data_IF_669883213669
#
_entry.id   IF_669883213669
#
_cell.length_a   1.000
_cell.length_b   1.000
_cell.length_c   1.000
_cell.angle_alpha   90.00
_cell.angle_beta   90.00
_cell.angle_gamma   90.00
#
_symmetry.space_group_name_H-M   'P 1'
#
loop_
_entity.id
_entity.type
_entity.pdbx_description
1 polymer ?
#
# COMPACT_ATOMS: atom_id res chain seq x y z
N UNK A 1 19.88 5.33 57.19
CA UNK A 1 18.18 5.07 57.15
C UNK A 1 18.87 3.69 57.29
N UNK A 2 17.87 3.30 58.20
CA UNK A 2 17.41 1.61 58.36
C UNK A 2 15.91 1.34 58.76
N UNK A 3 15.02 1.10 57.77
CA UNK A 3 13.46 1.13 57.28
C UNK A 3 13.34 -0.04 58.62
N UNK A 4 12.25 0.00 59.42
CA UNK A 4 11.86 -0.99 60.19
C UNK A 4 11.61 -2.25 59.59
N UNK A 5 11.49 -3.34 60.31
CA UNK A 5 11.20 -4.39 59.83
C UNK A 5 9.33 -5.26 59.87
N UNK A 6 8.64 -5.59 59.15
CA UNK A 6 7.77 -5.55 59.43
C UNK A 6 6.66 -6.62 60.25
N UNK A 7 5.82 -6.76 61.14
CA UNK A 7 5.73 -7.54 61.79
C UNK A 7 5.10 -9.00 61.21
N UNK A 8 5.12 -10.36 61.74
CA UNK A 8 4.84 -11.29 61.49
C UNK A 8 3.39 -11.64 61.33
N UNK A 9 2.94 -12.40 60.44
CA UNK A 9 1.55 -13.21 60.60
C UNK A 9 1.21 -13.68 62.10
N UNK A 10 0.13 -13.13 62.66
CA UNK A 10 -0.32 -13.35 63.95
C UNK A 10 -0.76 -15.34 63.69
N UNK A 11 -0.35 -16.15 64.47
CA UNK A 11 -0.30 -17.72 64.17
C UNK A 11 -1.62 -17.79 64.80
N UNK A 12 -3.23 -17.81 64.11
CA UNK A 12 -3.92 -18.35 65.44
C UNK A 12 -3.93 -20.01 65.83
N UNK A 13 -4.12 -20.02 67.29
CA UNK A 13 -4.44 -21.27 67.88
C UNK A 13 -5.70 -21.45 67.97
N UNK A 14 -5.85 -22.95 67.24
CA UNK A 14 -7.10 -24.09 67.68
C UNK A 14 -7.33 -24.58 66.15
N UNK A 15 -6.52 -25.97 66.17
CA UNK A 15 -6.94 -27.14 65.33
C UNK A 15 -8.35 -27.13 65.70
N UNK A 16 -9.31 -27.25 65.15
CA UNK A 16 -10.30 -27.83 65.13
C UNK A 16 -10.91 -28.85 64.16
N UNK A 17 -10.76 -29.60 63.72
CA UNK A 17 -11.19 -30.76 63.08
C UNK A 17 -13.00 -30.96 62.91
N UNK A 18 -13.25 -31.31 61.45
CA UNK A 18 -14.54 -31.09 60.66
C UNK A 18 -15.34 -29.90 60.59
N UNK A 19 -15.13 -29.21 59.46
CA UNK A 19 -16.09 -28.51 58.48
C UNK A 19 -16.14 -29.75 57.38
N UNK A 20 -17.68 -29.53 56.91
CA UNK A 20 -17.40 -30.65 55.63
C UNK A 20 -17.57 -29.65 54.54
N UNK A 21 -16.20 -29.78 53.71
CA UNK A 21 -15.84 -28.58 52.92
C UNK A 21 -16.94 -28.95 51.30
N UNK A 22 -18.00 -28.00 51.33
CA UNK A 22 -18.72 -27.81 50.47
C UNK A 22 -17.75 -28.74 49.49
N UNK A 23 -18.47 -29.85 48.39
CA UNK A 23 -17.79 -29.84 47.12
C UNK A 23 -18.13 -28.88 45.93
N UNK A 24 -17.62 -27.97 46.08
CA UNK A 24 -17.76 -26.87 44.56
C UNK A 24 -17.93 -27.98 43.65
N UNK A 25 -19.69 -27.98 43.11
CA UNK A 25 -19.98 -28.78 41.70
C UNK A 25 -19.12 -27.38 40.84
N UNK A 26 -18.20 -27.83 40.16
CA UNK A 26 -17.29 -26.84 39.48
C UNK A 26 -18.18 -26.65 38.19
N UNK A 27 -18.55 -25.51 38.17
CA UNK A 27 -19.14 -25.05 36.89
C UNK A 27 -17.96 -25.17 35.36
N UNK A 28 -18.87 -25.60 34.47
CA UNK A 28 -17.64 -26.11 33.46
C UNK A 28 -17.60 -25.12 32.86
N UNK A 29 -15.88 -24.55 32.96
CA UNK A 29 -15.44 -23.75 32.14
C UNK A 29 -15.51 -24.32 30.82
N UNK A 30 -16.34 -23.25 29.81
CA UNK A 30 -15.98 -23.52 28.36
C UNK A 30 -15.44 -22.45 27.56
N UNK A 31 -14.46 -22.68 27.04
CA UNK A 31 -13.58 -21.72 26.19
C UNK A 31 -13.82 -21.47 25.66
N UNK A 32 -14.41 -20.16 24.37
CA UNK A 32 -14.95 -20.30 23.38
C UNK A 32 -13.71 -19.33 22.66
N UNK A 33 -12.91 -20.49 21.64
CA UNK A 33 -12.62 -19.67 20.72
C UNK A 33 -13.11 -18.78 19.37
N UNK A 34 -13.34 -17.71 19.63
CA UNK A 34 -13.72 -16.85 18.14
C UNK A 34 -12.75 -16.37 17.50
N UNK A 35 -12.63 -16.97 15.93
CA UNK A 35 -12.15 -16.78 15.17
C UNK A 35 -12.73 -15.38 14.31
N UNK A 36 -12.22 -14.11 14.49
CA UNK A 36 -12.99 -13.24 13.48
C UNK A 36 -12.12 -12.98 11.79
N UNK A 37 -11.71 -13.63 11.63
CA UNK A 37 -11.14 -13.63 9.94
C UNK A 37 -12.30 -12.80 9.14
N UNK A 38 -11.86 -12.36 8.36
CA UNK A 38 -12.77 -11.60 7.07
C UNK A 38 -12.22 -11.63 5.85
N UNK A 39 -12.40 -11.91 4.59
CA UNK A 39 -12.01 -11.98 3.88
C UNK A 39 -12.94 -10.77 2.53
N UNK A 40 -12.10 -9.89 1.73
CA UNK A 40 -12.69 -9.09 1.01
C UNK A 40 -13.21 -9.99 0.06
N UNK A 41 -13.98 -9.62 -1.31
CA UNK A 41 -14.33 -9.99 -2.50
C UNK A 41 -13.65 -9.65 -3.23
N UNK A 42 -13.44 -10.36 -4.29
CA UNK A 42 -12.28 -10.01 -5.40
C UNK A 42 -12.91 -8.66 -6.14
N UNK A 43 -11.95 -7.62 -6.39
CA UNK A 43 -12.23 -6.44 -6.72
C UNK A 43 -12.19 -7.21 -8.48
N UNK A 44 -12.12 -5.97 -9.78
CA UNK A 44 -12.21 -5.94 -10.52
C UNK A 44 -10.71 -6.21 -11.21
N UNK A 45 -9.70 -6.16 -10.71
CA UNK A 45 -8.19 -6.63 -10.69
C UNK A 45 -8.14 -8.48 -10.69
N UNK A 46 -8.62 -8.27 -9.71
CA UNK A 46 -8.93 -10.29 -9.33
C UNK A 46 -8.23 -10.17 -8.13
N UNK A 47 -7.68 -8.94 -7.23
CA UNK A 47 -7.08 -9.07 -5.71
C UNK A 47 -8.02 -9.38 -4.51
N UNK A 48 -7.90 -9.91 -3.35
CA UNK A 48 -8.83 -10.31 -2.52
C UNK A 48 -7.46 -10.35 -1.23
N UNK A 49 -8.18 -9.86 -0.49
CA UNK A 49 -7.15 -9.77 1.15
C UNK A 49 -8.25 -10.76 2.24
N UNK A 50 -7.14 -11.28 2.83
CA UNK A 50 -7.89 -12.29 3.81
C UNK A 50 -7.21 -11.75 5.44
N UNK A 51 -7.82 -11.34 6.41
CA UNK A 51 -7.39 -10.74 7.30
C UNK A 51 -7.56 -12.24 8.73
N UNK A 52 -6.58 -12.19 9.40
CA UNK A 52 -7.28 -12.86 10.51
C UNK A 52 -8.21 -12.03 11.45
N UNK A 53 -7.87 -11.02 11.77
CA UNK A 53 -8.51 -10.24 12.50
C UNK A 53 -9.65 -8.93 12.19
N UNK A 54 -10.10 -8.08 13.23
CA UNK A 54 -11.29 -7.15 12.19
C UNK A 54 -9.70 -6.06 11.97
N UNK A 55 -9.46 -5.68 10.63
CA UNK A 55 -8.31 -4.61 10.83
C UNK A 55 -8.82 -3.39 10.97
N UNK A 56 -7.99 -2.89 12.17
CA UNK A 56 -7.65 -1.64 12.46
C UNK A 56 -6.66 -0.73 12.07
N UNK A 57 -5.86 -1.29 11.15
CA UNK A 57 -4.98 -0.22 10.50
C UNK A 57 -4.77 -0.75 9.03
N UNK A 58 -4.30 0.47 8.12
CA UNK A 58 -4.35 0.29 6.99
C UNK A 58 -2.72 -0.15 6.27
N UNK A 59 -2.12 -1.08 5.86
CA UNK A 59 -0.73 -1.43 6.10
C UNK A 59 -0.11 -0.54 5.48
N UNK A 60 -0.74 -0.05 4.10
CA UNK A 60 0.06 0.67 3.29
C UNK A 60 0.21 2.13 3.46
N UNK A 61 -0.35 2.81 4.86
CA UNK A 61 0.02 3.68 5.38
C UNK A 61 1.38 4.42 5.18
N UNK A 62 2.28 4.02 5.43
CA UNK A 62 2.99 4.14 6.10
C UNK A 62 4.58 4.03 5.30
N UNK A 63 3.81 3.00 3.75
CA UNK A 63 4.90 2.86 2.75
C UNK A 63 5.12 3.98 1.62
N UNK A 64 6.34 3.85 1.24
CA UNK A 64 6.75 5.54 0.33
C UNK A 64 6.00 5.19 -1.02
N UNK A 65 5.83 5.84 -1.34
CA UNK A 65 5.39 5.98 -3.32
C UNK A 65 6.28 4.78 -3.97
N UNK A 66 7.48 5.04 -3.31
CA UNK A 66 8.53 4.51 -4.42
C UNK A 66 8.22 2.92 -4.18
N UNK A 67 8.05 2.68 -3.09
CA UNK A 67 8.08 0.93 -2.51
C UNK A 67 6.63 0.84 -2.88
N UNK A 68 5.45 1.10 -3.22
CA UNK A 68 4.61 0.58 -3.35
C UNK A 68 4.68 0.34 -5.53
N UNK A 69 5.24 0.96 -5.67
CA UNK A 69 5.73 1.06 -7.01
C UNK A 69 6.80 -0.08 -7.28
N UNK A 70 6.61 -1.49 -8.09
CA UNK A 70 7.49 -1.98 -8.63
C UNK A 70 8.64 -1.46 -9.68
N UNK A 71 8.56 0.04 -9.86
CA UNK A 71 9.45 0.62 -10.56
C UNK A 71 10.75 0.60 -10.58
N UNK A 72 11.60 -0.77 -11.42
CA UNK A 72 12.94 -0.96 -11.55
C UNK A 72 13.16 0.11 -12.05
N UNK A 73 13.92 1.31 -11.26
CA UNK A 73 14.36 2.48 -11.52
C UNK A 73 15.55 1.44 -11.46
N UNK A 74 16.05 1.32 -12.77
CA UNK A 74 17.59 0.79 -12.93
C UNK A 74 18.69 2.49 -12.61
N UNK A 75 19.12 2.62 -11.84
CA UNK A 75 20.30 3.36 -11.58
C UNK A 75 21.32 3.54 -12.34
N UNK A 76 21.11 2.61 -13.69
CA UNK A 76 22.21 3.11 -14.52
C UNK A 76 21.18 3.95 -16.09
N UNK A 77 19.95 4.54 -15.19
CA UNK A 77 18.76 5.48 -16.45
C UNK A 77 19.13 6.59 -15.91
N UNK A 78 19.71 7.10 -15.52
CA UNK A 78 20.19 8.29 -15.24
C UNK A 78 21.12 8.90 -16.35
N UNK A 79 20.59 9.58 -17.49
CA UNK A 79 20.85 10.20 -18.40
C UNK A 79 21.67 9.98 -19.17
N UNK A 80 21.57 8.56 -19.82
CA UNK A 80 21.98 9.02 -21.59
C UNK A 80 21.36 7.94 -22.41
N UNK A 81 20.35 8.73 -22.85
CA UNK A 81 19.43 8.16 -24.18
C UNK A 81 20.82 8.05 -25.28
N UNK A 82 21.22 6.67 -25.58
CA UNK A 82 21.91 6.42 -26.70
C UNK A 82 20.85 6.82 -27.79
N UNK A 83 21.23 7.74 -28.58
CA UNK A 83 20.55 8.05 -29.84
C UNK A 83 20.65 6.70 -31.33
N UNK A 84 19.81 5.89 -31.17
CA UNK A 84 20.38 5.09 -32.48
C UNK A 84 18.92 4.11 -32.72
N UNK A 85 18.32 3.87 -31.86
CA UNK A 85 17.11 3.04 -32.65
C UNK A 85 15.89 3.89 -32.05
N UNK A 86 14.84 3.77 -33.10
CA UNK A 86 13.31 4.22 -33.06
C UNK A 86 12.77 3.62 -31.81
N UNK A 87 12.66 4.40 -30.92
CA UNK A 87 12.14 3.91 -29.39
C UNK A 87 10.61 3.46 -29.67
N UNK A 88 10.39 2.29 -29.62
CA UNK A 88 8.64 1.80 -29.71
C UNK A 88 7.98 2.31 -28.69
N UNK A 89 6.78 2.83 -29.49
CA UNK A 89 5.06 3.16 -28.95
C UNK A 89 5.61 2.68 -27.58
N UNK A 90 5.49 3.12 -25.81
CA UNK A 90 5.28 2.46 -25.17
C UNK A 90 3.37 2.13 -25.24
N UNK A 91 3.76 0.74 -24.85
CA UNK A 91 1.59 -0.14 -24.68
C UNK A 91 0.88 1.24 -23.24
N UNK A 92 0.15 1.78 -23.72
CA UNK A 92 -1.08 0.58 -25.01
C UNK A 92 -0.83 1.89 -26.66
N UNK A 93 -0.09 3.15 -26.42
CA UNK A 93 0.26 3.77 -27.85
C UNK A 93 0.65 3.04 -28.87
N UNK A 94 -0.20 3.22 -30.46
CA UNK A 94 -0.01 2.78 -31.09
C UNK A 94 1.41 3.38 -31.94
N UNK A 95 1.67 4.48 -31.66
CA UNK A 95 2.72 5.28 -32.83
C UNK A 95 3.04 6.60 -31.56
N UNK A 96 4.33 6.88 -31.85
CA UNK A 96 4.98 7.54 -30.73
C UNK A 96 4.52 9.33 -31.16
N UNK A 97 3.80 9.55 -32.16
CA UNK A 97 3.05 10.97 -32.25
C UNK A 97 2.07 10.88 -31.35
N UNK A 98 1.35 9.64 -31.09
CA UNK A 98 0.01 9.90 -29.97
C UNK A 98 0.50 9.84 -28.62
N UNK A 99 1.56 8.92 -28.34
CA UNK A 99 2.03 8.91 -27.27
C UNK A 99 2.13 9.92 -26.71
N UNK A 100 3.29 11.34 -27.69
CA UNK A 100 3.67 12.27 -27.24
C UNK A 100 2.80 13.22 -26.89
N UNK A 101 1.74 13.18 -28.09
CA UNK A 101 0.43 14.29 -27.57
C UNK A 101 0.12 14.02 -26.13
N UNK A 102 -0.78 12.88 -26.40
CA UNK A 102 -0.91 12.32 -25.25
C UNK A 102 -0.60 12.85 -23.42
N UNK A 103 1.09 12.05 -24.02
CA UNK A 103 1.35 12.54 -22.47
C UNK A 103 1.95 13.84 -22.09
N UNK A 104 1.83 15.05 -23.24
CA UNK A 104 1.74 16.34 -23.17
C UNK A 104 0.35 16.64 -22.66
N UNK A 105 -0.66 15.74 -23.17
CA UNK A 105 -2.02 16.44 -22.78
C UNK A 105 -2.37 16.25 -21.39
N UNK A 106 -1.93 15.19 -21.04
CA UNK A 106 -2.30 14.76 -19.93
C UNK A 106 -1.04 15.01 -18.93
N UNK A 107 -0.45 16.38 -19.02
CA UNK A 107 0.77 16.62 -17.68
C UNK A 107 -0.36 17.80 -16.86
N UNK A 108 0.27 17.55 -15.89
CA UNK A 108 -0.44 18.10 -14.61
C UNK A 108 -1.24 19.68 -14.58
N UNK A 109 -0.95 20.10 -15.51
CA UNK A 109 -1.09 21.69 -15.39
C UNK A 109 -2.97 21.49 -15.88
N UNK A 110 -3.74 22.04 -14.93
CA UNK A 110 -5.37 22.27 -15.33
C UNK A 110 -5.16 23.33 -16.31
N UNK A 111 -4.34 24.39 -16.44
CA UNK A 111 -4.44 25.47 -17.71
C UNK A 111 -3.33 25.13 -18.27
N UNK A 112 -3.63 25.29 -19.57
CA UNK A 112 -2.22 25.45 -20.60
C UNK A 112 -1.73 26.68 -20.51
N UNK A 113 -0.42 27.36 -20.07
CA UNK A 113 0.09 28.04 -20.37
C UNK A 113 0.94 28.54 -21.22
N UNK A 114 1.57 29.61 -21.86
CA UNK A 114 2.56 29.84 -22.61
C UNK A 114 3.63 28.98 -22.76
N UNK A 115 4.27 28.57 -21.77
CA UNK A 115 5.30 27.91 -21.14
C UNK A 115 4.68 26.48 -21.63
N UNK A 116 3.64 25.55 -21.42
CA UNK A 116 3.12 24.47 -21.93
C UNK A 116 3.08 24.32 -23.72
N UNK A 117 2.28 25.40 -24.13
CA UNK A 117 2.52 25.54 -25.82
C UNK A 117 4.01 25.74 -25.77
N UNK A 118 4.64 26.40 -25.53
CA UNK A 118 6.20 25.97 -26.39
C UNK A 118 6.97 25.17 -25.87
N UNK A 119 6.17 24.23 -25.12
CA UNK A 119 6.63 22.62 -24.68
C UNK A 119 6.03 21.79 -25.96
N UNK A 120 4.90 21.87 -26.10
CA UNK A 120 4.39 21.54 -27.21
C UNK A 120 4.70 21.39 -28.78
N UNK A 121 5.46 22.64 -28.68
CA UNK A 121 5.94 23.07 -30.24
C UNK A 121 7.50 22.17 -30.27
N UNK A 122 8.28 22.54 -29.20
CA UNK A 122 9.42 21.85 -28.85
C UNK A 122 9.68 20.39 -28.45
N UNK A 123 8.51 19.73 -27.94
CA UNK A 123 9.07 18.26 -27.06
C UNK A 123 7.86 17.38 -27.95
N UNK A 124 7.00 17.93 -28.63
CA UNK A 124 6.29 16.80 -29.56
C UNK A 124 6.46 17.68 -31.27
N UNK A 125 5.78 18.76 -31.88
CA UNK A 125 6.11 18.51 -32.93
C UNK A 125 7.17 18.55 -33.70
N UNK A 126 8.45 19.17 -33.59
CA UNK A 126 9.58 19.14 -33.20
C UNK A 126 10.35 18.01 -33.13
N UNK A 127 9.98 16.94 -32.70
CA UNK A 127 10.12 15.94 -32.56
C UNK A 127 11.13 14.47 -33.72
N UNK A 128 11.53 13.98 -33.77
CA UNK A 128 11.86 13.13 -35.09
C UNK A 128 11.43 12.14 -35.52
N UNK A 129 10.46 11.60 -34.08
CA UNK A 129 9.64 10.28 -34.23
C UNK A 129 7.73 11.25 -34.50
N UNK A 130 7.83 12.70 -34.85
CA UNK A 130 6.66 12.99 -35.08
C UNK A 130 6.32 12.93 -36.08
N UNK A 131 4.89 12.20 -36.47
CA UNK A 131 4.44 12.19 -38.12
C UNK A 131 3.10 12.94 -37.77
N UNK A 132 2.55 13.79 -38.65
CA UNK A 132 1.14 13.80 -38.60
C UNK A 132 0.39 12.74 -39.34
N UNK A 133 0.70 12.05 -40.09
CA UNK A 133 0.19 11.21 -40.67
C UNK A 133 -0.31 9.92 -39.64
N UNK A 134 0.32 9.42 -38.67
CA UNK A 134 -0.15 9.05 -37.52
C UNK A 134 -1.42 9.77 -36.46
N UNK A 135 -1.41 10.59 -36.57
CA UNK A 135 -2.98 11.14 -36.12
C UNK A 135 -4.04 10.73 -37.38
N UNK A 136 -3.74 10.26 -38.24
CA UNK A 136 -5.05 10.07 -39.10
C UNK A 136 -6.07 8.60 -38.51
N UNK A 137 -7.18 9.13 -38.60
CA UNK A 137 -8.22 8.77 -37.62
C UNK A 137 -8.10 8.37 -36.21
N UNK A 138 -7.31 9.79 -35.16
CA UNK A 138 -7.06 9.75 -33.90
C UNK A 138 -8.19 11.00 -33.92
N UNK A 139 -9.31 10.08 -33.11
CA UNK A 139 -10.46 11.23 -32.42
C UNK A 139 -10.82 10.24 -30.78
#
# INVERSE_FOLDING_TARGET
DILPEPPVPALQPGASLCASQPQSSGLPHVILHVFDSIQTSFNKFGIAQAYHHRPSYDPDSFILLDELSNAYINPEQTDTIPASLPALPPQPWKNMSIWRLMTWMMSRSKQKSEAEVTRLINSVLRSDDFSIEDLDGFN
#
